data_IF_320447861677
#
_entry.id   IF_320447861677
#
_cell.length_a   1.000
_cell.length_b   1.000
_cell.length_c   1.000
_cell.angle_alpha   90.00
_cell.angle_beta   90.00
_cell.angle_gamma   90.00
#
_symmetry.space_group_name_H-M   'P 1'
#
loop_
_entity.id
_entity.type
_entity.pdbx_description
1 polymer ?
#
# COMPACT_ATOMS: atom_id res chain seq x y z
N UNK A 1 -6.54 27.19 -19.94
CA UNK A 1 -6.67 25.36 -19.52
C UNK A 1 -6.38 26.07 -17.84
N UNK A 2 -7.12 26.31 -17.05
CA UNK A 2 -7.12 26.32 -15.75
C UNK A 2 -6.19 25.46 -15.12
N UNK A 3 -5.15 25.79 -14.74
CA UNK A 3 -4.20 25.26 -14.28
C UNK A 3 -4.99 24.07 -13.10
N UNK A 4 -5.19 23.06 -12.82
CA UNK A 4 -5.55 22.27 -12.15
C UNK A 4 -4.78 21.90 -10.57
N UNK A 5 -5.61 22.02 -9.68
CA UNK A 5 -4.27 21.51 -8.37
C UNK A 5 -3.34 20.35 -8.82
N UNK A 6 -2.49 20.30 -8.32
CA UNK A 6 -1.38 19.48 -8.43
C UNK A 6 -1.87 18.30 -7.80
N UNK A 7 -2.98 18.48 -6.69
CA UNK A 7 -3.23 17.48 -5.62
C UNK A 7 -4.78 16.74 -6.43
N UNK A 8 -5.25 17.59 -7.33
CA UNK A 8 -6.67 17.28 -7.67
C UNK A 8 -6.73 15.84 -8.26
N UNK A 9 -7.54 15.25 -7.99
CA UNK A 9 -7.56 13.70 -8.85
C UNK A 9 -8.53 13.63 -9.42
N UNK A 10 -9.16 14.56 -9.64
CA UNK A 10 -10.60 14.00 -10.59
C UNK A 10 -10.35 13.34 -11.58
N UNK A 11 -11.59 12.57 -12.30
CA UNK A 11 -11.04 11.59 -13.02
C UNK A 11 -10.25 10.46 -13.18
N UNK A 12 -9.43 11.04 -12.06
CA UNK A 12 -8.39 9.48 -11.62
C UNK A 12 -8.81 8.03 -10.94
N UNK A 13 -8.39 7.14 -11.47
CA UNK A 13 -8.63 5.94 -10.87
C UNK A 13 -7.58 5.28 -10.11
N UNK A 14 -7.60 4.59 -9.25
CA UNK A 14 -6.81 3.93 -7.85
C UNK A 14 -7.61 3.32 -7.59
N UNK A 15 -6.70 2.24 -7.50
CA UNK A 15 -6.89 0.32 -7.04
C UNK A 15 -6.01 0.23 -5.98
N UNK A 16 -6.64 -0.36 -4.58
CA UNK A 16 -6.15 -0.18 -2.97
C UNK A 16 -5.90 -1.90 -2.69
N UNK A 17 -5.31 -2.77 -2.72
CA UNK A 17 -5.80 -3.61 -2.04
C UNK A 17 -5.15 -3.83 -0.28
N UNK A 18 -5.99 -4.56 0.27
CA UNK A 18 -5.97 -4.21 1.51
C UNK A 18 -7.00 -2.81 1.66
N UNK A 19 -7.75 -2.01 0.93
CA UNK A 19 -7.89 -0.68 1.20
C UNK A 19 -9.42 -0.52 2.17
N UNK A 20 -9.48 -2.02 2.64
CA UNK A 20 -10.97 -1.73 3.77
C UNK A 20 -10.33 -1.77 5.04
N UNK A 21 -9.30 -1.23 5.46
CA UNK A 21 -8.75 -1.11 6.90
C UNK A 21 -7.31 -0.80 6.97
N UNK A 22 -7.00 0.15 7.96
CA UNK A 22 -5.84 0.47 8.54
C UNK A 22 -5.27 1.10 7.07
N UNK A 23 -3.43 1.37 7.05
CA UNK A 23 -3.00 2.80 6.13
C UNK A 23 -3.64 2.43 4.74
N UNK A 24 -3.95 1.08 4.71
CA UNK A 24 -4.63 1.35 2.73
C UNK A 24 -6.37 2.11 2.88
N UNK A 25 -6.64 1.74 3.85
CA UNK A 25 -8.12 2.32 4.14
C UNK A 25 -7.99 4.06 3.98
N UNK A 26 -6.71 4.44 4.72
CA UNK A 26 -6.10 5.73 4.73
C UNK A 26 -6.05 6.37 3.62
N UNK A 27 -5.28 5.49 2.51
CA UNK A 27 -4.47 6.02 1.41
C UNK A 27 -5.96 5.95 0.36
N UNK A 28 -7.22 5.13 0.95
CA UNK A 28 -8.05 4.95 0.03
C UNK A 28 -9.16 6.42 0.81
N UNK A 29 -9.05 6.94 1.60
CA UNK A 29 -9.66 8.31 2.04
C UNK A 29 -9.06 9.14 1.09
N UNK A 30 -7.34 9.16 0.97
CA UNK A 30 -7.10 10.48 0.93
C UNK A 30 -7.18 10.64 -1.13
N UNK A 31 -7.51 9.50 -1.50
CA UNK A 31 -7.34 9.44 -3.01
C UNK A 31 -8.93 10.26 -2.92
N UNK A 32 -10.23 9.34 -2.50
CA UNK A 32 -11.39 9.93 -2.70
C UNK A 32 -11.69 11.05 -2.49
N UNK A 33 -11.01 11.65 -1.09
CA UNK A 33 -10.84 13.09 -0.93
C UNK A 33 -10.55 14.10 -1.79
N UNK A 34 -9.83 14.10 -2.51
CA UNK A 34 -8.84 14.96 -3.74
C UNK A 34 -9.55 14.37 -5.41
N UNK A 35 -11.07 13.88 -5.17
CA UNK A 35 -11.63 13.58 -6.36
C UNK A 35 -11.46 12.13 -7.27
N UNK A 36 -10.76 11.16 -6.61
CA UNK A 36 -10.63 10.00 -7.24
C UNK A 36 -11.36 9.16 -7.67
N UNK A 37 -11.85 8.66 -8.16
CA UNK A 37 -12.66 6.77 -8.39
C UNK A 37 -11.53 5.59 -7.79
N UNK A 38 -12.29 5.00 -6.70
CA UNK A 38 -11.19 3.85 -6.05
C UNK A 38 -11.67 3.17 -5.81
N UNK A 39 -11.18 1.70 -6.14
CA UNK A 39 -11.48 -0.35 -6.39
C UNK A 39 -10.91 0.15 -4.90
N UNK A 40 -11.72 -0.80 -3.73
CA UNK A 40 -11.31 -1.19 -2.44
C UNK A 40 -11.07 -2.48 -3.02
N UNK A 41 -9.87 -3.06 -2.81
CA UNK A 41 -9.99 -4.61 -2.85
C UNK A 41 -9.03 -5.74 -1.38
N UNK A 42 -9.77 -6.69 -1.11
CA UNK A 42 -9.77 -7.30 0.22
C UNK A 42 -10.37 -8.57 -0.13
N UNK A 43 -10.31 -9.28 1.02
CA UNK A 43 -11.02 -10.80 1.11
C UNK A 43 -12.40 -10.81 1.90
N UNK A 44 -12.46 -9.67 2.06
CA UNK A 44 -13.57 -9.57 3.09
C UNK A 44 -14.58 -8.61 2.92
N UNK A 45 -15.60 -9.34 2.01
CA UNK A 45 -16.65 -8.60 0.81
C UNK A 45 -17.68 -7.67 1.92
N UNK A 46 -17.81 -7.87 3.09
CA UNK A 46 -18.55 -6.38 3.93
C UNK A 46 -17.48 -5.84 4.53
N UNK A 47 -16.80 -6.05 4.44
CA UNK A 47 -15.64 -4.74 5.16
C UNK A 47 -15.52 -3.41 3.43
N UNK A 48 -15.19 -4.70 2.60
CA UNK A 48 -14.78 -3.61 0.99
C UNK A 48 -16.39 -3.09 0.94
N UNK A 49 -17.47 -3.48 1.04
CA UNK A 49 -18.47 -2.67 0.71
C UNK A 49 -18.47 -2.09 1.82
N UNK A 50 -18.65 -2.14 2.82
CA UNK A 50 -18.86 -0.82 3.83
C UNK A 50 -17.36 0.57 3.77
N UNK A 51 -16.13 -0.28 3.61
CA UNK A 51 -15.83 0.63 2.92
C UNK A 51 -15.65 1.72 1.62
N UNK A 52 -16.22 0.98 0.81
CA UNK A 52 -16.43 1.47 -0.80
C UNK A 52 -18.00 2.74 -0.11
N UNK A 53 -18.81 2.36 0.67
CA UNK A 53 -19.98 2.99 0.64
C UNK A 53 -19.35 4.44 1.56
N UNK A 54 -18.46 4.00 2.59
CA UNK A 54 -17.58 5.94 3.33
C UNK A 54 -16.97 6.37 1.97
N UNK A 55 -16.65 6.14 0.91
CA UNK A 55 -15.64 6.71 -0.11
C UNK A 55 -16.62 7.18 -0.56
N UNK A 56 -17.58 6.73 -1.11
CA UNK A 56 -18.38 7.18 -2.46
C UNK A 56 -19.21 8.63 -1.70
N UNK A 57 -19.01 8.70 -0.86
CA UNK A 57 -19.43 10.03 0.21
C UNK A 57 -18.99 11.36 -0.23
N UNK A 58 -17.77 10.81 -0.56
CA UNK A 58 -16.61 11.79 -1.26
C UNK A 58 -16.81 12.32 -2.63
N UNK A 59 -17.79 11.80 -3.76
CA UNK A 59 -18.09 12.30 -4.58
C UNK A 59 -18.08 11.42 -5.36
N UNK A 60 -16.52 10.66 -5.49
CA UNK A 60 -16.39 9.46 -6.52
C UNK A 60 -16.93 8.70 -6.61
N UNK A 61 -16.96 8.14 -7.65
CA UNK A 61 -17.25 6.40 -7.57
C UNK A 61 -16.47 5.61 -6.51
N UNK A 62 -16.64 4.92 -5.59
CA UNK A 62 -16.35 3.85 -5.05
C UNK A 62 -16.79 1.94 -5.50
N UNK A 63 -15.62 1.08 -5.71
CA UNK A 63 -16.00 -0.34 -6.02
C UNK A 63 -15.13 -1.04 -5.11
N UNK A 64 -16.00 -2.02 -4.84
CA UNK A 64 -15.94 -2.98 -3.91
C UNK A 64 -15.32 -4.10 -5.03
N UNK A 65 -14.31 -4.70 -4.52
CA UNK A 65 -13.89 -6.07 -5.47
C UNK A 65 -13.22 -7.50 -4.17
N UNK A 66 -13.67 -7.74 -4.26
CA UNK A 66 -13.14 -9.35 -3.09
C UNK A 66 -12.11 -9.92 -4.10
N UNK A 67 -11.33 -10.12 -3.27
CA UNK A 67 -9.92 -10.90 -4.03
C UNK A 67 -8.46 -11.44 -2.77
N UNK A 68 -8.65 -12.61 -2.74
CA UNK A 68 -7.71 -13.08 -1.89
C UNK A 68 -6.19 -12.97 -3.25
N UNK A 69 -5.02 -11.87 -2.68
CA UNK A 69 -4.21 -11.59 -3.85
C UNK A 69 -3.37 -12.46 -3.96
N UNK A 70 -3.38 -13.50 -2.75
CA UNK A 70 -2.28 -15.05 -2.82
C UNK A 70 -2.91 -15.71 -4.02
N UNK A 71 -3.69 -15.53 -5.10
CA UNK A 71 -4.43 -16.46 -5.97
C UNK A 71 -4.39 -15.12 -7.19
N UNK A 72 -3.22 -15.82 -8.07
CA UNK A 72 -2.92 -15.26 -9.13
C UNK A 72 -4.18 -14.83 -10.49
N UNK A 73 -5.05 -16.15 -10.55
CA UNK A 73 -6.07 -15.22 -11.45
C UNK A 73 -7.30 -14.65 -10.85
N UNK A 74 -7.43 -14.48 -9.20
CA UNK A 74 -8.17 -13.69 -8.42
C UNK A 74 -7.42 -12.04 -8.75
N UNK A 75 -6.61 -12.07 -9.09
CA UNK A 75 -5.95 -10.57 -8.81
C UNK A 75 -5.95 -10.16 -10.21
N UNK A 76 -5.88 -11.01 -11.62
CA UNK A 76 -5.73 -10.81 -12.67
C UNK A 76 -7.59 -10.57 -12.96
N UNK A 77 -8.36 -11.37 -12.88
CA UNK A 77 -9.66 -10.94 -13.02
C UNK A 77 -10.04 -9.82 -12.22
N UNK A 78 -9.74 -9.33 -11.08
CA UNK A 78 -9.97 -8.44 -10.36
C UNK A 78 -9.64 -7.08 -10.98
N UNK A 79 -8.13 -6.97 -11.92
CA UNK A 79 -8.20 -5.74 -12.66
C UNK A 79 -8.59 -5.43 -14.06
N UNK A 80 -9.06 -6.88 -14.49
CA UNK A 80 -9.73 -6.88 -15.55
C UNK A 80 -11.18 -6.10 -15.33
N UNK A 81 -12.00 -6.57 -13.81
CA UNK A 81 -13.09 -6.17 -13.86
C UNK A 81 -12.78 -4.42 -13.06
N UNK A 82 -11.63 -3.95 -12.22
CA UNK A 82 -11.51 -2.54 -12.15
C UNK A 82 -11.72 -1.23 -13.66
N UNK A 83 -10.88 -2.21 -14.47
CA UNK A 83 -10.77 -1.67 -15.52
C UNK A 83 -11.64 -1.49 -16.29
N UNK A 84 -12.36 -2.63 -16.53
CA UNK A 84 -13.94 -2.29 -17.31
C UNK A 84 -15.49 -1.47 -16.44
N UNK A 85 -15.39 -1.95 -15.36
CA UNK A 85 -16.10 -1.12 -14.26
C UNK A 85 -15.78 0.56 -14.11
N UNK A 86 -14.77 1.29 -13.98
CA UNK A 86 -14.21 2.16 -13.77
C UNK A 86 -13.27 3.06 -15.16
N UNK A 87 -13.11 2.19 -16.24
CA UNK A 87 -12.69 2.73 -17.41
C UNK A 87 -11.39 2.71 -17.82
N UNK A 88 -10.61 3.33 -16.43
CA UNK A 88 -8.94 2.90 -16.32
C UNK A 88 -8.15 2.70 -15.17
N UNK A 89 -6.86 2.70 -14.85
CA UNK A 89 -6.24 2.80 -13.60
C UNK A 89 -5.22 3.61 -13.82
N UNK A 90 -5.05 4.48 -12.94
CA UNK A 90 -4.04 5.70 -13.01
C UNK A 90 -3.27 5.56 -11.81
N UNK A 91 -3.55 4.93 -11.10
CA UNK A 91 -2.86 4.28 -9.53
C UNK A 91 -3.29 3.37 -9.08
N UNK A 92 -2.27 2.26 -8.54
CA UNK A 92 -2.34 1.08 -7.80
C UNK A 92 -1.38 1.02 -6.35
N UNK A 93 -2.05 0.99 -5.26
CA UNK A 93 -1.52 0.75 -3.97
C UNK A 93 -1.70 -0.33 -3.56
N UNK A 94 -0.33 -1.23 -3.58
CA UNK A 94 -0.44 -2.24 -3.22
C UNK A 94 0.44 -2.23 -1.46
N UNK A 95 -0.41 -2.80 -0.86
CA UNK A 95 -0.70 -2.80 0.51
C UNK A 95 -0.99 -3.95 1.55
N UNK A 96 -2.07 -4.60 0.77
CA UNK A 96 -1.95 -6.21 1.56
C UNK A 96 -0.88 -6.70 2.02
N UNK A 97 -1.06 -7.16 3.06
CA UNK A 97 0.22 -7.79 3.54
C UNK A 97 -0.03 -8.60 5.03
N UNK A 98 0.51 -9.36 5.60
CA UNK A 98 0.59 -10.31 6.69
C UNK A 98 1.95 -9.85 7.65
N UNK A 99 1.65 -9.67 9.31
CA UNK A 99 2.50 -9.82 9.99
C UNK A 99 3.20 -11.42 10.04
N UNK A 100 4.61 -12.01 10.17
CA UNK A 100 4.91 -13.04 11.02
C UNK A 100 4.80 -13.44 12.11
N UNK A 101 4.55 -14.55 12.78
CA UNK A 101 4.64 -14.90 14.34
C UNK A 101 5.61 -14.58 15.09
N UNK A 102 5.48 -14.18 16.10
CA UNK A 102 6.37 -14.22 17.17
C UNK A 102 7.19 -15.77 17.62
N UNK A 103 7.70 -16.05 16.67
CA UNK A 103 8.41 -17.17 16.50
C UNK A 103 10.10 -16.48 16.80
N UNK A 104 10.87 -17.33 17.67
CA UNK A 104 12.54 -17.94 17.59
C UNK A 104 13.14 -17.19 16.18
N UNK A 105 13.79 -17.26 15.79
CA UNK A 105 14.38 -17.33 14.35
C UNK A 105 15.23 -19.21 14.14
N UNK A 106 15.79 -19.58 15.31
CA UNK A 106 15.81 -20.80 15.42
C UNK A 106 14.81 -21.77 15.18
N UNK A 107 13.60 -21.56 15.37
CA UNK A 107 12.13 -22.14 15.65
C UNK A 107 11.26 -21.83 14.70
N UNK A 108 11.71 -21.05 13.81
CA UNK A 108 10.94 -20.45 12.47
C UNK A 108 11.16 -21.84 11.22
N UNK A 109 9.35 -22.01 11.17
CA UNK A 109 9.97 -23.04 10.06
C UNK A 109 9.92 -22.40 8.29
N UNK A 110 10.26 -23.43 7.51
CA UNK A 110 10.29 -22.51 6.12
C UNK A 110 8.82 -22.20 6.23
N UNK A 111 7.98 -23.53 6.33
CA UNK A 111 6.20 -22.89 5.94
C UNK A 111 5.75 -21.30 6.03
N UNK A 112 5.85 -20.99 7.43
CA UNK A 112 5.66 -19.84 7.86
C UNK A 112 6.65 -18.98 7.35
N UNK A 113 8.17 -19.09 7.00
CA UNK A 113 8.81 -18.19 6.14
C UNK A 113 7.76 -17.84 4.95
N UNK A 114 7.52 -18.86 4.24
CA UNK A 114 7.03 -18.88 2.68
C UNK A 114 5.55 -18.54 2.72
N UNK A 115 5.03 -18.51 3.74
CA UNK A 115 3.49 -18.14 3.97
C UNK A 115 3.59 -16.64 4.11
N UNK A 116 4.59 -15.82 4.85
CA UNK A 116 4.62 -14.37 4.85
C UNK A 116 5.49 -14.10 3.36
N UNK A 117 6.41 -14.47 2.86
CA UNK A 117 6.99 -13.95 1.31
C UNK A 117 5.95 -14.13 0.35
N UNK A 118 5.32 -14.99 0.06
CA UNK A 118 4.45 -15.29 -0.68
C UNK A 118 3.31 -14.34 -0.78
N UNK A 119 3.09 -14.11 0.64
CA UNK A 119 1.80 -12.69 0.61
C UNK A 119 2.29 -11.40 0.18
N UNK A 120 3.65 -11.12 0.69
CA UNK A 120 3.90 -10.04 1.18
C UNK A 120 5.10 -9.39 -0.55
N UNK A 121 5.26 -10.79 -1.19
CA UNK A 121 6.39 -10.48 -1.67
C UNK A 121 5.88 -10.94 -3.27
N UNK A 122 5.17 -12.44 -3.34
CA UNK A 122 4.86 -13.14 -4.55
C UNK A 122 3.50 -12.03 -4.75
N UNK A 123 2.78 -12.48 -4.53
CA UNK A 123 1.21 -11.21 -4.82
C UNK A 123 1.70 -9.78 -4.70
N UNK A 124 2.38 -9.61 -3.89
CA UNK A 124 2.76 -7.72 -4.26
C UNK A 124 3.23 -7.67 -5.90
N UNK A 125 4.59 -8.58 -6.08
CA UNK A 125 4.86 -8.50 -7.09
C UNK A 125 3.83 -9.21 -8.34
N UNK A 126 2.72 -10.00 -8.37
CA UNK A 126 1.73 -10.00 -9.05
C UNK A 126 0.49 -9.06 -9.53
N UNK A 127 0.07 -8.13 -8.50
CA UNK A 127 -1.15 -6.74 -8.18
C UNK A 127 0.33 -6.21 -9.07
N UNK A 128 1.22 -6.04 -8.70
CA UNK A 128 2.20 -4.50 -9.48
C UNK A 128 2.26 -4.97 -11.19
N UNK A 129 2.30 -6.00 -11.57
CA UNK A 129 2.31 -6.54 -13.23
C UNK A 129 1.04 -6.46 -13.46
N UNK A 130 -0.10 -6.71 -13.23
CA UNK A 130 -1.07 -6.35 -13.61
C UNK A 130 -1.43 -4.82 -13.36
N UNK A 131 -1.24 -4.33 -12.33
CA UNK A 131 -1.70 -3.19 -12.68
C UNK A 131 -0.71 -2.14 -13.87
N UNK A 132 0.73 -2.88 -13.76
CA UNK A 132 1.29 -1.93 -15.02
C UNK A 132 0.73 -2.76 -15.94
N UNK A 133 0.30 -3.83 -16.50
CA UNK A 133 0.27 -4.12 -17.87
C UNK A 133 -1.31 -3.52 -18.38
N UNK A 134 -2.27 -3.06 -17.34
CA UNK A 134 -3.35 -1.75 -17.66
C UNK A 134 -2.69 -0.94 -18.16
N UNK A 135 -2.08 0.17 -17.38
CA UNK A 135 -1.42 1.73 -17.41
C UNK A 135 -0.86 1.22 -18.87
N UNK A 136 -0.06 0.11 -19.41
CA UNK A 136 1.26 0.09 -20.47
C UNK A 136 -0.30 0.27 -21.46
N UNK A 137 -1.35 -0.41 -21.23
CA UNK A 137 -2.03 -1.05 -22.10
C UNK A 137 -2.67 0.94 -22.75
N UNK A 138 -3.06 1.37 -21.62
CA UNK A 138 -3.54 2.94 -21.55
C UNK A 138 -2.83 4.14 -22.28
N UNK A 139 -1.53 3.72 -22.38
CA UNK A 139 -0.21 4.77 -22.87
C UNK A 139 -0.08 5.93 -22.22
N UNK A 140 -0.64 6.42 -20.98
CA UNK A 140 -1.37 7.82 -20.06
C UNK A 140 -0.10 7.96 -18.96
N UNK A 141 1.02 6.80 -18.61
CA UNK A 141 1.36 6.69 -17.67
C UNK A 141 0.91 6.35 -16.48
N UNK A 142 1.25 6.45 -15.73
CA UNK A 142 0.39 5.75 -14.24
C UNK A 142 1.58 5.43 -12.74
N UNK A 143 1.22 5.30 -11.76
CA UNK A 143 1.65 5.32 -10.36
C UNK A 143 1.63 4.06 -9.69
N UNK A 144 2.72 3.35 -9.56
CA UNK A 144 2.67 2.25 -8.54
C UNK A 144 3.38 2.45 -7.05
N UNK A 145 2.44 2.30 -6.21
CA UNK A 145 2.87 2.58 -4.69
C UNK A 145 2.82 1.12 -4.44
N UNK A 146 3.92 0.96 -3.27
CA UNK A 146 3.99 -0.31 -2.31
C UNK A 146 4.24 -0.03 -1.15
N UNK A 147 3.74 -1.08 -0.08
CA UNK A 147 3.50 -0.59 1.73
C UNK A 147 4.45 -1.50 1.84
N UNK A 148 6.00 -0.81 2.00
CA UNK A 148 6.72 -1.76 2.54
C UNK A 148 7.01 -1.60 4.13
N UNK A 149 7.79 -1.13 4.97
CA UNK A 149 8.07 -1.32 5.65
C UNK A 149 9.57 -0.63 6.61
N UNK A 150 9.53 -0.22 7.79
CA UNK A 150 10.90 0.09 8.87
C UNK A 150 11.45 -1.44 8.57
N UNK A 151 10.65 -2.24 8.60
CA UNK A 151 11.59 -3.76 8.83
C UNK A 151 12.00 -3.98 7.64
N UNK A 152 12.26 -3.09 6.87
CA UNK A 152 13.34 -3.21 5.56
C UNK A 152 14.52 -2.90 5.69
N UNK A 153 14.57 -1.89 6.63
CA UNK A 153 16.18 -1.28 7.05
C UNK A 153 16.63 -1.28 8.18
N UNK A 154 16.14 -1.67 9.00
CA UNK A 154 16.04 -1.63 10.73
C UNK A 154 15.70 -3.59 11.12
N UNK A 155 16.68 -4.23 11.72
CA UNK A 155 16.88 -5.24 12.20
C UNK A 155 15.08 -5.41 13.26
N UNK A 156 14.49 -6.66 12.89
CA UNK A 156 13.70 -6.71 13.72
C UNK A 156 13.56 -8.20 14.33
N UNK A 157 13.38 -8.14 15.59
CA UNK A 157 13.71 -9.61 16.36
C UNK A 157 12.31 -10.25 15.58
N UNK A 158 12.78 -11.70 15.35
CA UNK A 158 11.63 -12.77 15.20
C UNK A 158 11.14 -12.18 13.93
N UNK A 159 11.19 -11.17 13.40
CA UNK A 159 10.57 -10.44 12.38
C UNK A 159 11.61 -10.72 10.89
N UNK A 160 12.28 -11.91 10.94
CA UNK A 160 13.27 -12.05 9.93
C UNK A 160 12.52 -12.65 8.04
N UNK A 161 11.14 -13.34 7.95
CA UNK A 161 10.27 -13.42 6.75
C UNK A 161 9.58 -12.60 6.78
N UNK A 162 9.14 -11.35 7.37
CA UNK A 162 8.31 -9.72 7.11
C UNK A 162 9.75 -9.22 6.71
N UNK A 163 10.72 -8.90 7.45
CA UNK A 163 11.66 -8.19 6.69
C UNK A 163 12.45 -8.44 5.54
N UNK A 164 12.47 -9.37 5.04
CA UNK A 164 13.25 -10.62 4.25
C UNK A 164 12.14 -9.44 2.46
N UNK A 165 10.62 -10.12 3.01
CA UNK A 165 9.36 -9.57 1.90
C UNK A 165 9.59 -8.35 1.88
N UNK A 166 9.84 -7.32 2.89
CA UNK A 166 9.81 -6.02 2.78
C UNK A 166 10.69 -5.59 2.42
N UNK A 167 11.65 -5.36 2.20
CA UNK A 167 13.24 -5.58 1.53
C UNK A 167 13.42 -5.61 0.08
N UNK A 168 12.84 -6.73 0.00
CA UNK A 168 12.60 -7.48 -1.40
C UNK A 168 11.24 -6.64 -1.96
N UNK A 169 10.42 -6.01 -1.53
CA UNK A 169 9.39 -5.64 -2.06
C UNK A 169 10.35 -4.05 -2.73
N UNK A 170 10.75 -3.38 -1.93
CA UNK A 170 11.48 -2.46 -2.33
C UNK A 170 12.47 -2.35 -3.09
N UNK A 171 13.19 -3.64 -3.14
CA UNK A 171 14.41 -4.05 -4.51
C UNK A 171 14.09 -4.00 -5.93
N UNK A 172 12.38 -5.03 -5.61
CA UNK A 172 11.71 -5.15 -7.16
C UNK A 172 10.64 -3.73 -7.39
N UNK A 173 10.67 -2.59 -6.20
CA UNK A 173 9.90 -1.52 -6.80
C UNK A 173 10.74 -0.65 -7.52
N UNK A 174 12.12 -0.38 -7.03
CA UNK A 174 13.33 -0.11 -7.67
C UNK A 174 13.46 -0.37 -9.46
N UNK A 175 13.14 -1.78 -9.74
CA UNK A 175 13.16 -2.29 -10.57
C UNK A 175 12.12 -1.95 -11.85
N UNK A 176 11.30 -2.04 -11.33
CA UNK A 176 10.29 -1.85 -12.09
C UNK A 176 10.34 0.00 -12.29
N UNK A 177 10.41 0.70 -11.38
CA UNK A 177 10.72 2.12 -11.77
C UNK A 177 11.80 2.39 -12.68
N UNK A 178 12.83 1.68 -13.19
CA UNK A 178 13.81 2.17 -13.85
C UNK A 178 13.18 1.57 -15.38
N UNK A 179 12.58 0.21 -15.12
CA UNK A 179 11.97 -0.51 -16.31
C UNK A 179 10.99 0.42 -17.17
N UNK A 180 10.17 1.31 -16.07
CA UNK A 180 8.84 1.66 -16.75
C UNK A 180 8.96 3.12 -16.91
N UNK A 181 9.82 3.67 -16.39
CA UNK A 181 9.74 5.25 -16.50
C UNK A 181 9.80 5.88 -17.20
N UNK A 182 10.44 5.03 -18.85
CA UNK A 182 10.15 5.22 -20.42
C UNK A 182 8.92 5.54 -20.47
N UNK A 183 7.88 4.82 -19.65
CA UNK A 183 6.19 4.74 -20.78
C UNK A 183 5.28 5.94 -19.52
N UNK A 184 6.12 6.70 -18.91
CA UNK A 184 5.59 7.61 -17.23
C UNK A 184 5.01 7.11 -16.30
N UNK A 185 5.19 5.36 -16.19
CA UNK A 185 5.15 4.86 -15.04
C UNK A 185 5.68 4.87 -14.39
N UNK A 186 5.30 5.59 -12.72
CA UNK A 186 6.41 5.58 -11.50
C UNK A 186 6.04 4.60 -10.70
N UNK A 187 7.23 3.91 -9.72
CA UNK A 187 6.69 3.29 -8.98
C UNK A 187 7.87 3.82 -7.71
N UNK A 188 7.05 3.68 -6.62
CA UNK A 188 7.51 4.01 -5.24
C UNK A 188 7.21 3.33 -4.24
N UNK A 189 7.93 3.40 -2.99
CA UNK A 189 7.63 2.87 -1.88
C UNK A 189 7.25 3.57 -0.67
N UNK A 190 6.51 3.27 0.12
CA UNK A 190 6.03 3.90 1.31
C UNK A 190 6.32 2.85 2.42
N UNK A 191 7.11 3.31 3.81
CA UNK A 191 7.91 3.01 4.34
C UNK A 191 7.02 3.57 6.04
N UNK A 192 6.10 3.11 6.48
CA UNK A 192 5.43 2.89 7.45
C UNK A 192 6.06 2.47 8.65
N UNK A 193 6.22 3.88 9.73
CA UNK A 193 6.97 3.58 11.14
C UNK A 193 5.39 2.49 11.90
N UNK A 194 5.17 3.16 13.48
CA UNK A 194 4.59 2.58 14.37
C UNK A 194 3.15 2.65 14.00
N UNK A 195 2.14 2.39 13.51
CA UNK A 195 0.74 3.00 12.93
C UNK A 195 -0.08 2.02 13.99
N UNK A 196 -1.69 2.87 14.18
CA UNK A 196 -2.34 1.89 14.71
C UNK A 196 -3.51 1.17 13.69
N UNK A 197 -3.18 -0.04 13.56
CA UNK A 197 -3.89 -0.80 12.66
C UNK A 197 -4.38 -2.76 13.37
N UNK A 198 -5.34 -3.22 12.57
CA UNK A 198 -5.76 -4.10 12.91
C UNK A 198 -4.38 -5.13 13.24
N UNK A 199 -3.36 -4.55 12.23
CA UNK A 199 -1.90 -5.33 12.18
C UNK A 199 -1.02 -5.56 13.64
N UNK A 200 -1.03 -4.23 13.85
CA UNK A 200 -0.60 -4.35 15.45
C UNK A 200 -0.84 -3.91 16.56
N UNK A 201 -2.38 -4.10 16.41
CA UNK A 201 -3.49 -4.13 18.11
C UNK A 201 -3.01 -4.86 19.15
N UNK A 202 -2.56 -5.86 18.83
CA UNK A 202 -1.81 -7.00 19.76
C UNK A 202 -0.53 -6.48 19.89
N UNK A 203 0.15 -5.87 19.76
CA UNK A 203 1.89 -5.72 19.89
C UNK A 203 1.46 -3.83 21.13
N UNK A 204 0.41 -3.43 20.62
CA UNK A 204 0.06 -2.07 20.89
C UNK A 204 -0.41 -1.91 22.36
N UNK A 205 -1.36 -3.50 22.66
CA UNK A 205 -2.02 -4.09 23.62
C UNK A 205 -0.86 -4.46 25.25
N UNK A 206 0.40 -4.89 24.77
CA UNK A 206 1.02 -5.06 25.28
C UNK A 206 2.03 -3.76 26.02
N UNK A 207 2.06 -3.40 27.36
CA UNK A 207 2.46 -2.67 28.01
C UNK A 207 3.70 -2.64 27.67
N UNK A 208 4.85 -3.84 28.01
CA UNK A 208 6.20 -3.62 27.74
C UNK A 208 6.34 -3.07 25.82
N UNK A 209 5.79 -3.06 25.70
CA UNK A 209 6.34 -2.80 23.74
C UNK A 209 5.91 -1.25 24.03
N UNK A 210 4.67 -0.77 24.61
CA UNK A 210 4.39 0.30 24.37
C UNK A 210 5.46 1.29 25.50
N UNK A 211 5.64 0.64 26.68
CA UNK A 211 6.76 1.21 27.17
C UNK A 211 7.80 1.63 26.76
N UNK A 212 8.71 0.82 25.72
CA UNK A 212 9.64 0.75 25.36
C UNK A 212 10.16 1.51 23.86
N UNK A 213 8.84 1.21 22.84
CA UNK A 213 8.68 2.06 21.68
C UNK A 213 8.26 3.34 21.70
N UNK A 214 7.16 4.10 22.25
CA UNK A 214 6.24 4.64 22.20
C UNK A 214 7.31 6.29 22.64
N UNK A 215 8.06 5.99 23.64
CA UNK A 215 9.17 6.95 24.04
C UNK A 215 10.13 7.59 22.86
N UNK A 216 10.87 6.62 22.02
CA UNK A 216 11.10 6.95 20.88
C UNK A 216 10.81 6.92 19.60
N UNK A 217 9.55 7.69 19.64
CA UNK A 217 8.44 8.10 18.68
C UNK A 217 9.16 9.81 18.91
N UNK A 218 9.63 10.66 18.02
CA UNK A 218 9.66 11.82 18.31
C UNK A 218 8.63 12.68 18.50
N UNK A 219 7.54 12.23 17.61
CA UNK A 219 6.13 13.27 17.40
C UNK A 219 5.36 13.02 18.76
N UNK A 220 5.79 11.84 19.33
CA UNK A 220 4.96 11.46 20.92
C UNK A 220 3.64 10.89 20.69
N UNK A 221 3.23 10.28 19.57
CA UNK A 221 2.12 9.51 19.28
C UNK A 221 2.24 8.22 18.24
N UNK A 222 1.56 7.56 18.31
CA UNK A 222 1.64 6.46 17.42
C UNK A 222 1.38 7.27 15.96
N UNK A 223 1.63 6.49 14.55
CA UNK A 223 0.64 7.48 13.81
C UNK A 223 -0.38 6.34 13.16
N UNK A 224 -1.30 7.26 12.73
CA UNK A 224 -2.86 6.85 12.36
C UNK A 224 -3.16 6.42 10.70
N UNK A 225 -4.10 5.69 10.31
CA UNK A 225 -4.12 6.20 8.85
C UNK A 225 -4.12 7.25 8.37
N UNK A 226 -5.06 8.16 8.97
CA UNK A 226 -5.01 9.57 8.43
C UNK A 226 -3.78 9.86 7.83
N UNK A 227 -2.54 9.85 8.49
CA UNK A 227 -1.03 10.61 8.29
C UNK A 227 -0.38 9.89 6.90
N UNK A 228 -1.46 8.91 6.47
CA UNK A 228 -1.13 8.29 5.28
C UNK A 228 -2.06 9.26 3.82
N UNK A 229 -2.94 9.75 4.20
CA UNK A 229 -4.09 10.24 3.30
C UNK A 229 -3.25 11.06 1.83
N UNK A 230 -2.24 12.15 2.38
CA UNK A 230 -2.00 13.08 2.03
C UNK A 230 -0.97 12.26 1.15
N UNK A 231 0.21 11.66 1.45
CA UNK A 231 1.36 11.17 0.83
C UNK A 231 0.55 9.72 -0.58
N UNK A 232 -0.74 9.45 -0.21
CA UNK A 232 -1.60 8.95 -1.25
C UNK A 232 -1.68 9.52 -2.51
N UNK A 233 -1.99 11.00 -1.98
CA UNK A 233 -2.57 11.91 -2.97
C UNK A 233 -1.23 12.79 -4.02
N UNK A 234 -0.13 12.75 -3.18
CA UNK A 234 1.10 13.18 -3.60
C UNK A 234 1.76 11.80 -4.49
N UNK A 235 1.34 10.78 -3.97
CA UNK A 235 2.31 9.64 -5.19
C UNK A 235 1.39 9.27 -6.46
N UNK A 236 -0.10 9.25 -5.86
CA UNK A 236 -1.18 9.16 -7.38
C UNK A 236 -1.24 10.45 -8.18
N UNK A 237 -0.93 11.47 -7.89
CA UNK A 237 -1.05 12.43 -8.90
C UNK A 237 0.53 13.22 -9.38
N UNK A 238 0.24 14.53 -10.08
CA UNK A 238 1.12 15.36 -11.00
C UNK A 238 2.18 15.45 -10.11
N UNK A 239 1.84 15.65 -8.64
CA UNK A 239 2.78 16.34 -8.04
C UNK A 239 4.09 15.33 -7.58
N UNK A 240 4.16 14.72 -7.60
CA UNK A 240 5.33 13.43 -8.20
C UNK A 240 5.89 13.07 -9.24
N UNK A 241 5.22 13.69 -10.37
CA UNK A 241 5.58 13.33 -11.81
C UNK A 241 7.80 12.98 -11.73
N UNK A 242 8.42 13.87 -10.84
CA UNK A 242 9.92 13.48 -11.01
C UNK A 242 10.18 12.41 -9.94
N UNK A 243 9.26 11.94 -9.77
CA UNK A 243 9.75 10.70 -8.13
C UNK A 243 9.19 9.17 -8.47
N UNK A 244 10.46 8.86 -8.80
CA UNK A 244 9.80 7.19 -8.99
C UNK A 244 11.67 6.68 -8.46
N UNK A 245 11.44 5.48 -7.84
CA UNK A 245 12.26 4.52 -7.45
C UNK A 245 12.72 4.91 -6.07
N UNK A 246 12.44 5.76 -5.27
CA UNK A 246 12.52 6.46 -4.07
C UNK A 246 11.61 5.78 -3.04
N UNK A 247 11.60 5.44 -1.79
CA UNK A 247 11.13 5.33 -0.13
C UNK A 247 11.06 6.12 0.75
N UNK A 248 9.44 6.33 0.69
CA UNK A 248 9.44 7.37 1.07
C UNK A 248 8.75 6.84 3.16
N UNK A 249 9.65 7.00 3.80
CA UNK A 249 9.71 7.21 5.10
C UNK A 249 8.88 8.06 5.85
N UNK A 250 7.40 7.31 6.55
CA UNK A 250 6.35 8.06 7.31
C UNK A 250 6.20 7.72 8.64
N UNK A 251 7.10 8.16 9.46
CA UNK A 251 7.76 6.72 11.08
C UNK A 251 7.58 7.54 12.66
N UNK A 252 7.56 9.21 12.48
CA UNK A 252 6.96 10.26 13.44
C UNK A 252 8.32 9.93 13.94
N UNK A 253 9.41 10.49 12.95
CA UNK A 253 10.95 10.39 13.30
C UNK A 253 11.25 8.90 14.01
N UNK A 254 11.00 7.76 14.45
CA UNK A 254 11.24 6.73 14.92
C UNK A 254 12.63 6.23 14.46
N UNK A 255 12.65 6.03 13.39
CA UNK A 255 13.69 5.39 13.09
C UNK A 255 15.21 6.65 12.92
N UNK A 256 15.05 8.40 12.92
CA UNK A 256 16.15 9.11 13.60
C UNK A 256 16.41 8.99 15.40
N UNK A 257 16.31 8.54 16.30
CA UNK A 257 15.92 8.61 17.00
C UNK A 257 16.26 7.10 18.08
#
# INVERSE_FOLDING_TARGET
MTEGSLFDLTGHVAVVTGGNSGIGLGFARGLARAGADVCVVGRNAERNEAAAAELSAFGGRALALSCDVSEEQQVIDTFGRAAAELGRIDSCFVNAGVSQGFVPFVETDLAEFRRVTSLNLDAAFVTLREAAKVMLAQGEGGSLVATASLAAQQGVPRGQSYAASKAGLIAMVNSIAVELAKHGIRANSVLPGWVETPMTEGAFAWDRFRERVHPRIPVRRWGLPSDFESVAVYLAGPASAYQTGDTLLIDGGYSKF
#
